data_IF_598006787442
#
_entry.id   IF_598006787442
#
_cell.length_a   1.000
_cell.length_b   1.000
_cell.length_c   1.000
_cell.angle_alpha   90.00
_cell.angle_beta   90.00
_cell.angle_gamma   90.00
#
_symmetry.space_group_name_H-M   'P 1'
#
loop_
_entity.id
_entity.type
_entity.pdbx_description
1 polymer ?
#
# COMPACT_ATOMS: atom_id res chain seq x y z
N UNK A 1 8.48 4.93 25.46
CA UNK A 1 7.21 4.92 24.95
C UNK A 1 8.45 4.55 22.94
N UNK A 2 8.20 6.06 22.38
CA UNK A 2 9.16 6.16 21.05
C UNK A 2 10.37 5.45 20.60
N UNK A 3 11.11 5.62 22.22
CA UNK A 3 13.11 5.14 21.62
C UNK A 3 12.32 3.35 22.19
N UNK A 4 11.87 2.41 22.75
CA UNK A 4 11.75 1.30 22.59
C UNK A 4 11.09 0.73 21.55
N UNK A 5 9.96 1.62 21.02
CA UNK A 5 9.23 1.05 19.74
C UNK A 5 10.28 1.36 18.32
N UNK A 6 11.37 2.28 18.43
CA UNK A 6 12.21 2.34 17.10
C UNK A 6 13.66 1.41 17.55
N UNK A 7 13.97 1.56 18.50
CA UNK A 7 14.37 0.11 18.77
C UNK A 7 14.39 -1.07 18.29
N UNK A 8 13.58 -1.76 18.56
CA UNK A 8 12.98 -3.45 18.07
C UNK A 8 12.37 -3.47 16.94
N UNK A 9 11.94 -2.06 16.12
CA UNK A 9 10.95 -2.20 15.25
C UNK A 9 11.68 -0.86 13.80
N UNK A 10 13.07 -0.69 14.16
CA UNK A 10 13.77 0.10 13.48
C UNK A 10 13.58 -0.28 11.71
N UNK A 11 13.57 0.44 10.85
CA UNK A 11 13.25 0.03 9.13
C UNK A 11 11.35 -0.15 8.96
N UNK A 12 11.33 -0.68 10.48
CA UNK A 12 9.64 -1.13 10.01
C UNK A 12 8.63 0.29 10.61
N UNK A 13 8.85 1.52 10.93
CA UNK A 13 8.35 2.43 11.56
C UNK A 13 8.27 3.79 9.79
N UNK A 14 7.31 4.25 9.76
CA UNK A 14 6.77 5.35 8.69
C UNK A 14 6.18 6.19 9.68
N UNK A 15 6.38 7.63 9.75
CA UNK A 15 6.12 8.63 10.36
C UNK A 15 5.00 9.03 9.37
N UNK A 16 3.42 9.02 9.47
CA UNK A 16 2.48 9.36 9.12
C UNK A 16 1.89 10.67 8.75
N UNK A 17 2.49 11.51 9.46
CA UNK A 17 2.39 12.84 9.50
C UNK A 17 3.38 13.82 8.52
N UNK A 18 4.11 13.03 7.62
CA UNK A 18 4.73 12.81 6.67
C UNK A 18 4.14 12.50 5.03
N UNK A 19 3.44 11.51 5.64
CA UNK A 19 2.84 10.84 4.20
C UNK A 19 1.80 11.99 4.04
N UNK A 20 0.87 12.32 4.68
CA UNK A 20 -0.31 13.50 4.41
C UNK A 20 0.30 14.75 3.67
N UNK A 21 1.58 15.30 4.29
CA UNK A 21 2.48 16.32 3.56
C UNK A 21 2.57 16.32 2.29
N UNK A 22 2.92 14.86 1.57
CA UNK A 22 3.47 14.48 0.54
C UNK A 22 1.98 14.34 -0.41
N UNK A 23 0.88 13.52 0.59
CA UNK A 23 -0.39 13.10 -0.47
C UNK A 23 -1.33 14.68 -1.16
N UNK A 24 -0.97 16.04 -0.75
CA UNK A 24 -1.46 17.03 -0.92
C UNK A 24 -1.49 17.27 -2.70
N UNK A 25 -0.57 16.74 -3.11
CA UNK A 25 -0.41 17.18 -4.53
C UNK A 25 -0.23 15.69 -5.48
N UNK A 26 -1.02 14.51 -5.33
CA UNK A 26 -0.82 12.80 -6.14
C UNK A 26 -1.83 12.12 -5.67
N UNK A 27 -2.53 11.83 -6.39
CA UNK A 27 -3.45 10.02 -6.25
C UNK A 27 -2.51 9.30 -6.38
N UNK A 28 -1.82 9.13 -5.57
CA UNK A 28 -0.92 7.94 -4.96
C UNK A 28 -1.19 7.02 -3.80
N UNK A 29 -1.37 5.75 -3.72
CA UNK A 29 -1.81 4.84 -2.56
C UNK A 29 -0.55 5.07 -1.48
N UNK A 30 -1.40 5.10 -0.17
CA UNK A 30 -0.11 5.55 1.37
C UNK A 30 0.65 4.64 1.25
N UNK A 31 0.43 3.28 1.20
CA UNK A 31 1.63 2.51 1.07
C UNK A 31 2.67 2.36 0.16
N UNK A 32 2.37 3.32 -1.09
CA UNK A 32 3.70 3.42 -2.21
C UNK A 32 4.34 4.63 -1.43
N UNK A 33 3.31 5.62 -0.57
CA UNK A 33 4.15 6.95 -0.42
C UNK A 33 5.52 6.29 1.15
N UNK A 34 4.61 5.28 1.81
CA UNK A 34 5.01 4.58 3.11
C UNK A 34 6.44 4.12 2.85
N UNK A 35 6.87 3.11 1.62
CA UNK A 35 7.58 2.46 1.36
C UNK A 35 8.53 3.07 0.59
N UNK A 36 8.43 4.25 0.02
CA UNK A 36 9.75 5.66 -0.16
C UNK A 36 9.89 6.38 1.05
N UNK A 37 9.15 6.84 1.81
CA UNK A 37 9.89 7.32 2.72
C UNK A 37 10.48 6.61 3.83
N UNK A 38 10.23 5.17 3.53
CA UNK A 38 11.12 4.19 4.61
C UNK A 38 12.57 3.90 4.14
N UNK A 39 12.90 4.26 2.51
CA UNK A 39 14.03 4.21 2.02
C UNK A 39 14.81 5.04 1.74
N UNK A 40 13.98 6.21 2.22
CA UNK A 40 14.76 7.64 2.19
C UNK A 40 14.54 8.60 3.49
N UNK A 41 14.06 8.47 4.26
CA UNK A 41 13.44 8.83 5.69
C UNK A 41 13.89 7.93 6.89
N UNK A 42 14.95 7.49 7.14
CA UNK A 42 15.32 6.62 7.93
C UNK A 42 16.08 7.06 9.27
N UNK A 43 16.76 8.49 9.39
CA UNK A 43 16.92 9.66 10.04
C UNK A 43 16.09 10.16 11.08
N UNK A 44 16.63 10.37 12.62
CA UNK A 44 15.87 11.25 13.21
C UNK A 44 16.36 12.59 13.33
N UNK A 45 17.38 12.69 12.35
CA UNK A 45 17.89 14.15 12.12
C UNK A 45 16.88 15.23 11.21
N UNK A 46 15.77 15.73 11.69
CA UNK A 46 15.12 16.97 11.15
C UNK A 46 16.02 17.16 9.67
N UNK A 47 16.89 17.47 9.36
CA UNK A 47 17.31 17.88 8.64
C UNK A 47 17.30 17.60 7.10
N UNK A 48 17.79 15.92 7.81
CA UNK A 48 17.74 14.73 6.67
C UNK A 48 16.80 14.26 6.38
N UNK A 49 15.70 14.22 7.02
CA UNK A 49 14.08 13.79 6.96
C UNK A 49 13.53 15.15 6.10
N UNK A 50 13.33 16.09 6.38
CA UNK A 50 13.25 17.26 4.89
C UNK A 50 13.71 16.90 3.88
N UNK A 51 15.02 16.81 3.38
CA UNK A 51 15.85 16.00 2.65
C UNK A 51 15.23 14.96 2.01
N UNK A 52 14.68 13.58 2.76
CA UNK A 52 14.61 12.72 2.22
C UNK A 52 12.90 12.77 1.34
N UNK A 53 12.16 14.09 2.31
CA UNK A 53 11.12 14.08 1.72
C UNK A 53 10.70 14.52 0.29
N UNK A 54 11.72 15.97 0.42
CA UNK A 54 11.89 16.34 -1.05
C UNK A 54 12.37 15.57 -2.37
N UNK A 55 13.29 14.74 -1.76
CA UNK A 55 13.91 13.67 -2.43
C UNK A 55 12.80 12.38 -2.59
N UNK A 56 11.53 12.02 -1.91
CA UNK A 56 10.36 11.75 -2.63
C UNK A 56 9.23 11.96 -3.13
N UNK A 57 9.24 13.37 -2.74
CA UNK A 57 8.86 14.58 -4.45
C UNK A 57 9.32 14.15 -5.57
N UNK A 58 10.35 14.42 -5.84
CA UNK A 58 11.39 14.54 -6.62
C UNK A 58 10.86 13.14 -7.15
N UNK A 59 11.16 12.14 -6.79
CA UNK A 59 10.76 10.70 -7.39
C UNK A 59 9.37 10.73 -7.79
N UNK A 60 8.25 11.21 -7.19
CA UNK A 60 6.61 10.77 -7.12
C UNK A 60 6.45 11.46 -8.91
N UNK A 61 7.06 12.81 -8.64
CA UNK A 61 6.78 13.94 -9.98
C UNK A 61 7.47 12.78 -11.57
N UNK A 62 8.59 12.77 -10.99
CA UNK A 62 9.52 12.17 -12.60
C UNK A 62 8.72 10.66 -12.62
N UNK A 63 8.86 9.84 -11.48
CA UNK A 63 8.44 8.43 -11.85
C UNK A 63 7.16 8.01 -11.69
N UNK A 64 6.07 8.39 -11.38
CA UNK A 64 4.83 7.62 -10.79
C UNK A 64 3.56 8.12 -12.19
N UNK A 65 3.80 7.06 -12.89
CA UNK A 65 3.09 7.29 -13.77
C UNK A 65 1.25 7.75 -13.77
N UNK A 66 1.22 8.78 -14.30
CA UNK A 66 -0.42 9.77 -14.29
C UNK A 66 -0.77 9.16 -15.84
N UNK A 67 -2.36 8.21 -15.79
CA UNK A 67 -2.83 7.87 -16.65
C UNK A 67 -2.59 8.98 -17.80
N UNK A 68 -3.76 10.19 -17.63
CA UNK A 68 -3.58 11.56 -18.75
C UNK A 68 -1.76 11.45 -18.91
N UNK A 69 -0.60 11.25 -18.67
CA UNK A 69 0.26 11.79 -18.99
C UNK A 69 1.75 10.49 -19.79
N UNK A 70 0.60 9.29 -19.80
CA UNK A 70 1.77 8.01 -20.01
C UNK A 70 2.17 8.11 -21.63
N UNK A 71 1.51 9.52 -22.40
CA UNK A 71 2.22 9.03 -23.76
C UNK A 71 3.51 10.07 -23.41
N UNK A 72 3.60 10.83 -22.79
CA UNK A 72 4.70 11.90 -22.42
C UNK A 72 5.80 10.94 -22.02
N UNK A 73 5.28 9.75 -21.01
CA UNK A 73 6.28 8.95 -20.59
C UNK A 73 7.12 7.87 -21.03
N UNK A 74 6.11 7.45 -22.53
CA UNK A 74 6.94 6.84 -23.03
C UNK A 74 7.72 7.16 -24.32
N UNK A 75 7.27 8.50 -24.94
CA UNK A 75 7.94 9.61 -25.50
C UNK A 75 9.46 9.91 -24.97
N UNK A 76 9.60 10.34 -23.59
CA UNK A 76 10.96 10.35 -22.83
C UNK A 76 11.28 8.78 -22.82
N UNK A 77 10.80 7.41 -22.69
CA UNK A 77 11.34 6.38 -22.57
C UNK A 77 12.26 5.91 -23.95
N UNK A 78 11.22 6.19 -25.00
CA UNK A 78 12.01 5.64 -26.52
C UNK A 78 13.10 6.66 -26.97
N UNK A 79 12.79 8.03 -26.86
CA UNK A 79 14.06 8.82 -26.74
C UNK A 79 14.88 8.93 -25.68
N UNK A 80 15.11 9.25 -24.46
CA UNK A 80 16.24 8.19 -23.63
C UNK A 80 17.33 7.30 -23.62
N UNK A 81 16.02 6.39 -24.68
CA UNK A 81 16.29 4.74 -24.22
C UNK A 81 16.05 3.89 -22.87
N UNK A 82 16.29 4.75 -22.02
CA UNK A 82 15.98 4.37 -20.21
C UNK A 82 15.35 5.40 -20.02
N UNK A 83 14.16 4.24 -18.81
CA UNK A 83 13.02 5.08 -18.01
C UNK A 83 13.11 4.54 -16.77
N UNK A 84 12.87 5.21 -15.77
CA UNK A 84 12.25 4.62 -14.47
C UNK A 84 10.70 4.70 -13.82
N UNK A 85 9.86 3.94 -14.17
CA UNK A 85 8.25 4.21 -13.99
C UNK A 85 8.29 3.47 -12.26
N UNK A 86 6.89 4.37 -11.92
CA UNK A 86 6.37 3.51 -10.81
C UNK A 86 4.78 3.52 -10.84
N UNK A 87 4.20 2.27 -11.56
CA UNK A 87 2.62 1.95 -11.71
C UNK A 87 2.40 0.30 -11.33
N UNK A 88 1.25 0.32 -11.74
CA UNK A 88 0.78 -1.13 -11.22
C UNK A 88 1.04 -2.14 -12.23
N UNK A 89 1.57 -3.43 -11.88
CA UNK A 89 1.73 -4.32 -12.55
C UNK A 89 0.76 -5.35 -12.65
N UNK A 90 0.40 -6.07 -13.85
CA UNK A 90 -0.28 -7.36 -13.64
C UNK A 90 0.64 -8.18 -14.77
N UNK A 91 0.70 -9.54 -14.25
CA UNK A 91 1.36 -10.63 -15.66
C UNK A 91 0.54 -11.44 -15.65
N UNK A 92 0.31 -12.24 -16.65
CA UNK A 92 -0.63 -13.11 -17.59
C UNK A 92 0.94 -14.31 -18.19
N UNK A 93 0.27 -15.51 -18.05
CA UNK A 93 0.79 -16.39 -18.44
C UNK A 93 0.14 -16.32 -20.20
N UNK A 94 1.03 -16.15 -21.25
CA UNK A 94 0.49 -15.99 -22.94
C UNK A 94 0.89 -17.50 -23.68
N UNK A 95 -0.46 -18.44 -23.24
CA UNK A 95 -0.27 -19.96 -23.61
C UNK A 95 0.15 -19.79 -25.14
N UNK A 96 -0.14 -19.25 -25.89
CA UNK A 96 0.72 -19.46 -27.12
C UNK A 96 2.14 -19.36 -27.74
N UNK A 97 2.76 -18.10 -26.89
CA UNK A 97 4.08 -17.96 -26.97
C UNK A 97 4.87 -18.42 -25.90
N UNK A 98 4.29 -19.32 -25.10
CA UNK A 98 4.68 -19.76 -23.73
C UNK A 98 5.91 -18.36 -23.24
N UNK A 99 5.53 -17.63 -22.94
CA UNK A 99 5.56 -16.54 -21.87
C UNK A 99 4.86 -15.22 -21.21
N UNK A 100 5.36 -14.91 -20.28
CA UNK A 100 5.09 -14.03 -18.93
C UNK A 100 5.16 -13.17 -20.23
N UNK A 101 3.72 -12.13 -19.93
CA UNK A 101 3.45 -10.95 -20.28
C UNK A 101 3.18 -10.15 -19.12
N UNK A 102 3.51 -8.80 -18.84
CA UNK A 102 3.17 -7.60 -18.11
C UNK A 102 2.25 -6.78 -18.86
N UNK A 103 0.99 -6.32 -18.21
CA UNK A 103 0.49 -5.17 -17.93
C UNK A 103 0.60 -4.12 -17.36
N UNK A 104 0.46 -2.78 -17.52
CA UNK A 104 0.87 -1.69 -16.86
C UNK A 104 0.01 -0.66 -16.86
N UNK A 105 -0.95 -1.00 -15.44
CA UNK A 105 -1.89 -0.34 -15.43
C UNK A 105 -2.38 1.12 -15.52
N UNK A 106 -1.13 2.59 -15.26
CA UNK A 106 -1.45 3.75 -15.58
C UNK A 106 -0.45 3.68 -16.94
N UNK A 107 0.78 3.29 -17.07
CA UNK A 107 1.26 3.51 -18.74
C UNK A 107 0.45 3.30 -19.58
N UNK A 108 -0.86 1.77 -19.92
CA UNK A 108 -0.91 1.43 -20.78
C UNK A 108 -0.41 0.56 -21.33
N UNK A 109 0.51 -0.10 -21.30
CA UNK A 109 1.33 -0.99 -21.70
C UNK A 109 0.60 -2.34 -22.00
N UNK A 110 0.81 -3.37 -22.79
CA UNK A 110 0.04 -4.54 -22.50
C UNK A 110 1.24 -5.25 -23.37
N UNK A 111 1.28 -6.99 -23.48
CA UNK A 111 2.08 -7.62 -23.44
C UNK A 111 3.87 -7.39 -23.38
N UNK A 112 4.02 -6.66 -22.59
CA UNK A 112 5.72 -6.28 -22.44
C UNK A 112 6.21 -7.47 -21.74
N UNK A 113 6.95 -8.65 -22.61
CA UNK A 113 7.71 -9.65 -21.84
C UNK A 113 8.21 -9.75 -20.34
N UNK A 114 8.42 -10.36 -19.99
CA UNK A 114 9.00 -10.54 -18.35
C UNK A 114 9.83 -12.25 -18.02
N UNK A 115 10.66 -12.04 -17.44
CA UNK A 115 11.45 -12.95 -16.85
C UNK A 115 10.50 -13.70 -15.99
N UNK A 116 10.41 -15.31 -16.07
CA UNK A 116 9.24 -16.00 -15.26
C UNK A 116 9.86 -15.66 -14.00
N UNK A 117 11.17 -15.69 -13.50
CA UNK A 117 11.55 -15.42 -12.09
C UNK A 117 10.68 -14.40 -11.32
N UNK A 118 10.37 -13.66 -12.19
CA UNK A 118 9.12 -12.46 -11.30
C UNK A 118 8.02 -13.04 -10.71
N UNK A 119 6.94 -13.50 -11.52
CA UNK A 119 5.66 -14.46 -11.23
C UNK A 119 6.14 -15.55 -10.14
N UNK A 120 7.18 -16.30 -10.41
CA UNK A 120 7.32 -17.30 -9.14
C UNK A 120 7.64 -16.78 -7.77
N UNK A 121 8.31 -15.32 -7.74
CA UNK A 121 8.96 -14.82 -6.45
C UNK A 121 8.01 -14.04 -6.32
N UNK A 122 6.50 -13.20 -7.24
CA UNK A 122 5.84 -12.78 -6.80
C UNK A 122 4.50 -12.59 -6.95
N UNK A 123 3.90 -14.02 -6.50
CA UNK A 123 2.78 -14.36 -6.83
C UNK A 123 1.61 -13.43 -7.19
N UNK A 124 1.51 -12.46 -6.17
CA UNK A 124 0.68 -11.15 -6.44
C UNK A 124 0.33 -10.51 -7.39
N UNK A 125 2.03 -11.14 -8.61
CA UNK A 125 1.48 -10.21 -9.71
C UNK A 125 0.23 -11.39 -10.78
N UNK A 126 0.45 -12.11 -10.54
CA UNK A 126 -0.85 -13.34 -11.05
C UNK A 126 -1.78 -13.01 -10.71
N UNK A 127 -2.22 -12.34 -9.56
CA UNK A 127 -3.65 -12.56 -8.44
C UNK A 127 -3.93 -11.03 -8.19
N UNK A 128 -3.72 -9.75 -9.01
CA UNK A 128 -4.42 -8.64 -8.83
C UNK A 128 -3.51 -7.67 -8.88
N UNK A 129 -2.45 -7.73 -9.27
CA UNK A 129 -1.30 -7.14 -9.61
C UNK A 129 -0.51 -6.15 -8.66
N UNK A 130 0.43 -5.60 -8.09
CA UNK A 130 1.32 -5.15 -7.57
C UNK A 130 2.01 -3.72 -7.93
N UNK A 131 2.10 -2.51 -7.46
CA UNK A 131 2.78 -1.59 -7.18
C UNK A 131 4.35 -1.46 -7.57
N UNK A 132 4.93 -1.47 -8.23
CA UNK A 132 6.35 -1.39 -8.80
C UNK A 132 6.89 -0.25 -9.09
N UNK A 133 8.35 -0.20 -8.84
CA UNK A 133 9.27 0.45 -9.06
C UNK A 133 9.81 -0.34 -10.74
N UNK A 134 9.85 0.04 -11.52
CA UNK A 134 10.01 -0.81 -12.64
C UNK A 134 11.23 0.00 -13.48
N UNK A 135 12.76 -0.51 -14.00
CA UNK A 135 13.53 0.29 -14.99
C UNK A 135 13.08 -0.09 -16.27
N UNK A 136 12.81 0.38 -16.89
CA UNK A 136 11.96 0.29 -18.56
C UNK A 136 13.44 0.46 -19.47
N UNK A 137 13.45 0.17 -20.59
CA UNK A 137 14.65 0.09 -21.63
C UNK A 137 13.73 0.06 -23.17
N UNK A 138 13.99 0.33 -24.29
CA UNK A 138 13.19 0.69 -25.15
C UNK A 138 14.25 0.39 -26.33
N UNK A 139 14.04 -0.91 -27.26
CA UNK A 139 14.59 -0.77 -27.91
C UNK A 139 13.77 -1.55 -29.35
N UNK A 140 13.91 -0.77 -29.95
CA UNK A 140 13.13 -1.22 -31.72
C UNK A 140 14.27 -2.30 -32.53
N UNK A 141 13.78 -2.87 -33.17
CA UNK A 141 14.31 -3.67 -33.93
C UNK A 141 13.89 -3.89 -35.13
N UNK A 142 14.45 -2.78 -36.20
CA UNK A 142 13.75 -2.78 -38.20
C UNK A 142 13.70 -4.28 -38.82
N UNK A 143 14.17 -5.43 -38.00
CA UNK A 143 14.09 -6.56 -38.95
C UNK A 143 13.23 -7.47 -37.85
N UNK A 144 12.78 -6.88 -36.65
CA UNK A 144 11.13 -7.92 -36.13
C UNK A 144 10.31 -6.46 -35.48
N UNK A 145 9.69 -6.75 -36.73
CA UNK A 145 8.30 -5.98 -36.23
C UNK A 145 7.26 -6.21 -35.53
N UNK A 146 7.34 -7.39 -35.16
CA UNK A 146 6.36 -8.33 -34.41
C UNK A 146 6.88 -8.00 -33.12
N UNK A 147 8.49 -7.68 -32.79
CA UNK A 147 8.84 -7.74 -31.13
C UNK A 147 7.90 -6.25 -30.28
N UNK A 148 7.92 -6.63 -29.14
CA UNK A 148 7.11 -5.55 -28.91
C UNK A 148 8.88 -4.61 -28.05
N UNK A 149 8.77 -3.32 -28.03
CA UNK A 149 9.94 -2.55 -27.93
C UNK A 149 10.48 -2.38 -26.76
N UNK A 150 9.65 -2.53 -25.56
CA UNK A 150 9.84 -2.04 -23.98
C UNK A 150 10.62 -3.21 -23.81
N UNK A 151 11.25 -3.20 -22.76
CA UNK A 151 11.76 -3.66 -22.16
C UNK A 151 11.76 -3.90 -20.33
N UNK A 152 11.33 -4.55 -19.80
CA UNK A 152 12.01 -4.78 -17.91
C UNK A 152 13.23 -4.66 -17.52
N UNK A 153 14.20 -3.93 -17.60
CA UNK A 153 15.19 -4.35 -17.06
C UNK A 153 15.20 -5.14 -15.36
N UNK A 154 14.41 -4.10 -14.66
CA UNK A 154 14.31 -4.37 -13.28
C UNK A 154 13.11 -3.82 -12.90
N UNK A 155 12.54 -4.93 -11.90
CA UNK A 155 11.20 -4.86 -11.35
C UNK A 155 11.40 -5.12 -9.45
N UNK A 156 11.01 -3.69 -9.26
CA UNK A 156 11.40 -3.65 -7.44
C UNK A 156 9.47 -3.36 -6.84
N UNK A 157 9.11 -4.43 -6.22
CA UNK A 157 7.84 -4.55 -6.00
C UNK A 157 7.68 -3.69 -4.72
N UNK A 158 6.78 -2.76 -4.34
CA UNK A 158 6.73 -1.88 -3.77
C UNK A 158 5.84 -2.69 -2.46
N UNK A 159 6.35 -2.76 -1.84
CA UNK A 159 6.12 -4.34 -0.64
C UNK A 159 6.51 -3.40 0.75
N UNK A 160 5.85 -3.54 2.12
CA UNK A 160 6.44 -3.64 2.99
C UNK A 160 7.77 -5.05 3.15
N UNK A 161 8.71 -4.63 3.56
CA UNK A 161 9.65 -5.77 3.53
C UNK A 161 8.86 -7.16 3.97
N UNK A 162 9.16 -8.38 3.79
CA UNK A 162 8.52 -9.69 4.45
C UNK A 162 8.77 -9.68 5.77
N UNK A 163 7.46 -10.04 6.33
CA UNK A 163 7.51 -9.95 7.42
C UNK A 163 8.08 -10.86 8.64
N UNK A 164 9.43 -11.13 8.93
CA UNK A 164 9.86 -12.07 9.82
C UNK A 164 8.82 -12.41 10.79
N UNK A 165 7.76 -12.98 11.39
CA UNK A 165 6.88 -13.49 12.26
C UNK A 165 7.47 -13.87 13.78
N UNK A 166 8.79 -14.35 13.15
CA UNK A 166 9.24 -14.90 14.44
C UNK A 166 9.99 -13.47 15.05
N UNK A 167 10.83 -12.94 14.52
CA UNK A 167 10.85 -11.58 14.64
C UNK A 167 10.07 -10.24 15.73
N UNK A 168 9.41 -10.67 14.69
CA UNK A 168 8.40 -10.08 15.03
C UNK A 168 7.54 -10.50 16.76
N UNK A 169 7.47 -11.75 16.71
CA UNK A 169 6.63 -12.46 18.00
C UNK A 169 7.83 -12.08 19.06
N UNK A 170 9.20 -12.02 18.59
CA UNK A 170 10.91 -11.73 19.85
C UNK A 170 10.04 -10.31 20.01
N UNK A 171 10.19 -9.39 19.56
CA UNK A 171 9.90 -8.22 19.70
C UNK A 171 9.10 -7.67 20.42
N UNK A 172 8.08 -8.58 20.15
CA UNK A 172 6.47 -8.30 20.52
C UNK A 172 6.76 -8.72 22.34
N UNK A 173 7.47 -9.56 22.40
CA UNK A 173 7.68 -10.09 24.06
C UNK A 173 8.33 -8.93 24.91
N UNK A 174 9.05 -8.00 24.43
CA UNK A 174 9.15 -6.92 25.49
C UNK A 174 8.30 -5.52 25.42
N UNK A 175 7.39 -5.65 25.00
CA UNK A 175 6.08 -5.01 25.24
C UNK A 175 5.23 -5.35 26.34
N UNK A 176 4.82 -4.49 27.00
CA UNK A 176 3.39 -4.92 28.06
C UNK A 176 2.51 -5.11 27.10
N UNK A 177 1.38 -5.34 27.51
CA UNK A 177 -0.12 -5.64 27.08
C UNK A 177 -0.34 -4.39 26.68
N UNK A 178 -0.33 -3.40 27.67
CA UNK A 178 -1.02 -1.83 27.40
C UNK A 178 -0.08 -0.89 26.57
N UNK A 179 1.39 -1.08 26.61
CA UNK A 179 1.81 -0.68 25.67
C UNK A 179 1.86 -1.00 24.10
N UNK A 180 1.25 -2.32 23.97
CA UNK A 180 0.94 -3.09 22.58
C UNK A 180 0.04 -2.59 22.14
N UNK A 181 -1.16 -2.08 23.01
CA UNK A 181 -2.63 -1.43 22.67
C UNK A 181 -2.29 -0.34 22.05
N UNK A 182 -1.51 0.45 22.51
CA UNK A 182 -0.93 1.81 22.28
C UNK A 182 -0.54 1.88 20.85
N UNK A 183 0.61 0.46 20.60
CA UNK A 183 1.09 0.73 19.22
C UNK A 183 0.20 0.37 18.10
N UNK A 184 -0.71 -0.88 18.42
CA UNK A 184 -1.89 -1.21 17.47
C UNK A 184 -2.15 -0.11 17.01
N UNK A 185 -3.18 1.03 18.03
CA UNK A 185 -4.14 2.24 18.03
C UNK A 185 -3.30 2.80 16.95
N UNK A 186 -1.97 3.52 17.58
CA UNK A 186 -0.91 4.19 16.39
C UNK A 186 -0.98 3.70 15.06
N UNK A 187 -0.62 2.40 14.62
CA UNK A 187 -0.52 1.48 13.38
C UNK A 187 -2.13 1.66 12.41
N UNK A 188 -3.02 1.98 13.55
CA UNK A 188 -4.26 2.00 12.77
C UNK A 188 -5.18 4.13 12.36
N UNK A 189 -3.45 4.54 13.47
CA UNK A 189 -3.85 6.24 13.16
C UNK A 189 -4.08 6.73 13.90
N UNK A 190 -4.82 6.24 15.45
CA UNK A 190 -5.14 6.93 16.21
C UNK A 190 -4.34 6.81 17.24
N UNK A 191 -4.22 8.15 17.93
CA UNK A 191 -3.55 8.68 19.34
C UNK A 191 -3.91 8.37 20.52
N UNK A 192 -3.52 7.35 21.29
CA UNK A 192 -3.81 6.26 22.31
C UNK A 192 -3.70 7.31 23.75
N UNK A 193 -3.00 8.51 23.37
CA UNK A 193 -2.97 9.44 24.84
C UNK A 193 -3.95 10.33 25.15
N UNK A 194 -5.12 9.91 23.91
CA UNK A 194 -6.67 10.87 23.75
C UNK A 194 -7.82 10.33 24.10
N UNK A 195 -7.33 8.99 24.38
CA UNK A 195 -8.61 7.85 24.44
C UNK A 195 -8.24 7.29 25.91
N UNK A 196 -9.70 7.28 26.27
CA UNK A 196 -9.38 6.72 27.48
C UNK A 196 -9.42 4.57 27.64
N UNK A 197 -9.54 4.02 28.17
CA UNK A 197 -9.63 2.61 27.90
C UNK A 197 -10.61 1.95 27.40
N UNK A 198 -11.94 2.19 27.85
CA UNK A 198 -13.45 1.88 27.08
C UNK A 198 -12.52 2.27 25.64
N UNK A 199 -12.30 3.29 25.31
CA UNK A 199 -12.36 4.33 23.93
C UNK A 199 -11.25 3.30 22.84
N UNK A 200 -10.05 2.82 23.88
CA UNK A 200 -8.82 2.30 23.18
C UNK A 200 -9.44 0.77 22.96
N UNK A 201 -10.49 0.22 23.42
CA UNK A 201 -11.04 -1.39 23.09
C UNK A 201 -12.05 -1.34 22.15
N UNK A 202 -12.80 -0.06 21.83
CA UNK A 202 -13.92 0.11 21.10
C UNK A 202 -12.97 0.51 19.39
N UNK A 203 -11.76 1.17 19.46
CA UNK A 203 -11.06 1.09 18.54
C UNK A 203 -10.53 -0.19 18.02
N UNK A 204 -10.19 -0.78 18.73
CA UNK A 204 -9.05 -2.62 18.39
C UNK A 204 -10.32 -3.42 18.11
N UNK A 205 -11.61 -3.39 18.69
CA UNK A 205 -12.62 -4.16 18.13
C UNK A 205 -12.97 -4.20 16.49
N UNK A 206 -12.67 -2.92 16.08
CA UNK A 206 -12.63 -2.45 14.47
C UNK A 206 -11.36 -3.37 13.56
N UNK A 207 -10.53 -4.54 14.36
CA UNK A 207 -9.47 -4.62 13.66
C UNK A 207 -9.79 -6.74 13.92
N UNK A 208 -10.76 -7.00 14.85
CA UNK A 208 -11.36 -8.33 14.78
C UNK A 208 -11.81 -9.07 13.46
N UNK A 209 -12.51 -8.03 12.75
CA UNK A 209 -12.82 -8.60 11.00
C UNK A 209 -11.67 -8.93 9.99
N UNK A 210 -10.57 -8.16 10.86
CA UNK A 210 -9.45 -8.74 10.01
C UNK A 210 -8.64 -10.34 10.05
N UNK A 211 -8.79 -10.66 11.34
CA UNK A 211 -8.32 -11.22 11.83
C UNK A 211 -8.73 -12.90 11.86
N UNK A 212 -9.93 -12.71 12.36
CA UNK A 212 -11.10 -14.08 12.73
C UNK A 212 -12.24 -14.08 11.29
N UNK A 213 -11.95 -15.21 10.86
CA UNK A 213 -13.35 -15.38 9.60
C UNK A 213 -14.32 -15.80 10.06
N UNK A 214 -15.30 -15.08 9.63
CA UNK A 214 -16.93 -15.03 9.91
C UNK A 214 -17.24 -14.34 11.01
N UNK A 215 -16.50 -12.87 11.48
CA UNK A 215 -16.85 -12.08 12.22
C UNK A 215 -17.77 -11.09 11.81
N UNK A 216 -18.73 -11.09 11.98
CA UNK A 216 -19.62 -9.63 11.24
C UNK A 216 -19.78 -8.66 12.40
N UNK A 217 -19.12 -7.33 11.79
CA UNK A 217 -19.03 -6.52 12.60
C UNK A 217 -20.15 -5.29 12.04
N UNK A 218 -21.00 -4.85 13.02
CA UNK A 218 -21.84 -3.50 12.95
C UNK A 218 -21.18 -2.44 13.86
N UNK A 219 -20.59 -1.10 12.86
CA UNK A 219 -20.58 0.30 13.95
C UNK A 219 -21.67 1.44 13.44
N UNK A 220 -22.38 1.54 14.06
CA UNK A 220 -23.45 3.30 14.01
C UNK A 220 -22.90 4.25 14.15
N UNK A 221 -22.72 5.30 13.66
CA UNK A 221 -22.84 6.43 13.86
C UNK A 221 -22.61 7.83 13.08
N UNK A 222 -22.54 9.03 13.12
CA UNK A 222 -22.55 9.65 12.05
C UNK A 222 -21.59 9.89 11.46
N UNK A 223 -21.89 11.08 9.92
CA UNK A 223 -21.13 11.06 8.67
C UNK A 223 -19.11 11.32 9.38
N UNK A 224 -18.80 11.37 8.78
CA UNK A 224 -17.35 11.56 8.89
C UNK A 224 -16.13 11.02 10.34
N UNK A 225 -16.95 10.17 11.26
CA UNK A 225 -16.30 9.46 12.22
C UNK A 225 -14.97 8.99 11.79
N UNK A 226 -14.91 8.75 10.66
CA UNK A 226 -13.36 7.76 10.41
C UNK A 226 -13.92 6.18 10.65
N UNK A 227 -15.21 5.79 10.54
CA UNK A 227 -15.63 4.50 10.64
C UNK A 227 -15.19 3.40 9.15
N UNK A 228 -15.22 4.16 8.08
CA UNK A 228 -14.67 3.53 6.94
C UNK A 228 -12.64 3.68 7.02
N UNK A 229 -12.11 4.26 7.50
CA UNK A 229 -11.03 4.66 7.51
C UNK A 229 -10.21 3.83 7.12
N UNK A 230 -10.05 2.44 8.46
CA UNK A 230 -9.31 1.80 8.81
C UNK A 230 -9.28 0.42 7.55
N UNK A 231 -10.64 0.00 7.00
CA UNK A 231 -11.03 -0.70 6.21
C UNK A 231 -10.35 -0.04 4.98
N UNK A 232 -10.43 0.88 4.32
CA UNK A 232 -9.91 1.73 3.35
C UNK A 232 -8.35 1.72 3.29
N UNK A 233 -7.87 1.73 4.37
CA UNK A 233 -6.14 1.84 4.58
C UNK A 233 -5.58 0.65 4.38
N UNK A 234 -5.63 -0.26 5.16
CA UNK A 234 -5.03 -1.46 5.40
C UNK A 234 -5.01 -2.87 4.59
N UNK A 235 -6.57 -2.65 3.60
CA UNK A 235 -6.74 -3.72 2.90
C UNK A 235 -7.59 -3.55 1.34
N UNK A 236 -6.85 -2.96 0.59
CA UNK A 236 -7.49 -3.27 -0.48
C UNK A 236 -9.21 -3.95 -1.43
N UNK A 237 -8.63 -4.78 -0.58
CA UNK A 237 -9.58 -6.69 -0.79
C UNK A 237 -10.60 -6.29 0.59
N UNK A 238 -11.27 -5.19 1.28
CA UNK A 238 -11.94 -5.32 2.61
C UNK A 238 -13.24 -4.33 1.72
N UNK A 239 -14.26 -5.66 2.34
CA UNK A 239 -15.64 -5.41 1.17
C UNK A 239 -16.10 -4.52 2.68
N UNK A 240 -16.48 -3.39 2.07
CA UNK A 240 -17.52 -2.42 3.34
C UNK A 240 -18.82 -2.38 3.13
N UNK A 241 -19.56 -2.73 3.60
CA UNK A 241 -21.07 -2.52 3.20
C UNK A 241 -21.27 -1.59 4.28
N UNK A 242 -21.63 0.39 3.40
CA UNK A 242 -22.38 0.82 4.22
C UNK A 242 -23.71 1.36 4.10
N UNK A 243 -24.74 1.18 4.95
CA UNK A 243 -26.36 1.46 4.72
C UNK A 243 -26.00 3.37 5.28
N UNK A 244 -26.80 4.02 4.73
CA UNK A 244 -27.37 5.19 5.20
C UNK A 244 -28.26 5.14 5.45
N UNK A 245 -28.77 5.44 6.99
CA UNK A 245 -29.93 5.15 7.45
C UNK A 245 -30.64 6.85 7.18
N UNK A 246 -31.61 6.58 6.33
CA UNK A 246 -32.74 8.30 5.93
C UNK A 246 -33.06 8.82 7.92
N UNK A 247 -33.06 10.33 8.20
CA UNK A 247 -33.01 10.62 9.51
C UNK A 247 -35.00 9.98 9.92
N UNK A 248 -35.88 9.48 8.85
CA UNK A 248 -36.90 9.13 9.13
C UNK A 248 -37.15 7.48 9.94
N UNK A 249 -35.98 6.79 9.94
CA UNK A 249 -36.58 5.17 10.51
C UNK A 249 -35.97 4.59 12.09
N UNK A 250 -37.20 4.93 12.63
CA UNK A 250 -37.18 4.48 13.87
C UNK A 250 -37.38 2.85 13.73
N UNK A 251 -36.40 2.59 14.11
CA UNK A 251 -35.44 1.16 14.05
C UNK A 251 -36.29 0.16 15.30
N UNK A 252 -37.53 0.30 15.24
CA UNK A 252 -37.99 -0.56 16.43
C UNK A 252 -37.12 -2.57 16.63
N UNK A 253 -36.00 -2.27 17.31
CA UNK A 253 -35.54 -3.84 17.48
C UNK A 253 -36.77 -4.43 18.42
N UNK A 254 -37.04 -5.34 17.60
CA UNK A 254 -38.17 -6.27 18.02
C UNK A 254 -37.10 -7.11 19.50
N UNK A 255 -38.04 -7.42 20.54
CA UNK A 255 -37.66 -8.01 21.95
C UNK A 255 -36.91 -9.92 21.08
N UNK A 256 -36.24 -10.30 21.41
CA UNK A 256 -35.26 -11.85 20.89
C UNK A 256 -34.50 -11.49 20.38
N UNK A 257 -32.79 -12.20 20.66
CA UNK A 257 -32.06 -12.90 20.50
C UNK A 257 -31.29 -14.03 20.56
N UNK A 258 -31.46 -15.48 21.22
CA UNK A 258 -30.54 -16.02 20.99
C UNK A 258 -29.38 -16.66 21.74
N UNK A 259 -28.85 -16.97 22.40
CA UNK A 259 -27.94 -17.33 23.21
C UNK A 259 -26.73 -18.68 22.50
N UNK A 260 -25.81 -18.18 22.18
CA UNK A 260 -25.10 -18.77 21.50
C UNK A 260 -23.77 -18.27 22.65
#
# INVERSE_FOLDING_TARGET
MPSKFINHFAGKIVRKDLTKRIKEGANVPVYVLEYLLGMYCSSQDEKIIEQGVQNVKDILSRNYVRPDESQKIISKLREIGSYTVIDKLTVKLNYRTDTYEAEFSNLGLDGVPISNTYPSKYERLLAGGIWCIVQMEYFYDEGDKNRVPFIINKLTPVQMPSIDMDEFKRAREEFTTDEWIDIVLRSTGMEPNKLNEREKWLHLIRLVPLVENNYNFCELGPRGTGKSHIYKEISPNSKLATVVCPPETNIEFGEISLYI
#
